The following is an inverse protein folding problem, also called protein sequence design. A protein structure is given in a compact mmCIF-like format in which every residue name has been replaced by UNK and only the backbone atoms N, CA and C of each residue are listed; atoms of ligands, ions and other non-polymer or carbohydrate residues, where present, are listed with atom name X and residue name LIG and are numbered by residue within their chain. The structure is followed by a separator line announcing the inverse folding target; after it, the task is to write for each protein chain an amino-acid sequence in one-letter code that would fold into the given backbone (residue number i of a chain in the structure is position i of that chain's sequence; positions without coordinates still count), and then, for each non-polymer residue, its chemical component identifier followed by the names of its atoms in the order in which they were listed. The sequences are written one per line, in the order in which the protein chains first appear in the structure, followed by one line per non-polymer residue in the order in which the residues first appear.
data_IF_256370639976
#
_entry.id   IF_256370639976
#
_cell.length_a   1.000
_cell.length_b   1.000
_cell.length_c   1.000
_cell.angle_alpha   90.00
_cell.angle_beta   90.00
_cell.angle_gamma   90.00
#
_symmetry.space_group_name_H-M   'P 1'
#
loop_
_entity.id
_entity.type
_entity.pdbx_description
1 polymer ?
#
# COMPACT_ATOMS: atom_id res chain seq x y z
N UNK A 1 10.60 2.72 -0.95
CA UNK A 1 10.27 4.21 -1.20
C UNK A 1 9.52 4.89 0.15
N UNK A 2 9.80 5.49 0.89
CA UNK A 2 8.79 5.62 2.28
C UNK A 2 7.73 6.97 1.91
N UNK A 3 8.25 7.83 0.92
CA UNK A 3 7.04 8.70 0.49
C UNK A 3 6.07 8.47 -0.13
N UNK A 4 6.42 7.15 -1.08
CA UNK A 4 5.31 6.44 -2.08
C UNK A 4 4.47 5.69 -1.34
N UNK A 5 4.98 5.17 0.04
CA UNK A 5 3.84 4.49 0.54
C UNK A 5 3.25 4.99 1.79
N UNK A 6 3.79 5.88 2.11
CA UNK A 6 2.93 7.16 2.85
C UNK A 6 1.58 7.54 1.91
N UNK A 7 2.27 8.00 0.32
CA UNK A 7 0.77 8.23 -0.47
C UNK A 7 -0.18 7.23 -0.54
N UNK A 8 0.38 5.84 -0.62
CA UNK A 8 -0.59 4.65 -0.87
C UNK A 8 -1.48 4.64 -0.09
N UNK A 9 -1.20 4.85 1.46
CA UNK A 9 -1.78 4.59 2.60
C UNK A 9 -3.02 6.09 2.58
N UNK A 10 -2.47 7.23 2.53
CA UNK A 10 -3.77 8.55 2.13
C UNK A 10 -4.49 8.27 1.38
N UNK A 11 -4.07 7.82 0.03
CA UNK A 11 -4.72 7.31 -1.07
C UNK A 11 -5.90 6.36 -0.79
N UNK A 12 -5.26 4.92 -0.19
CA UNK A 12 -6.52 4.35 0.16
C UNK A 12 -7.40 4.81 1.41
N UNK A 13 -7.15 5.55 2.09
CA UNK A 13 -8.10 6.27 2.88
C UNK A 13 -9.41 7.83 2.05
N UNK A 14 -8.59 8.27 1.09
CA UNK A 14 -8.87 9.47 0.56
C UNK A 14 -10.28 9.68 0.51
N UNK A 15 -10.78 8.26 -0.38
CA UNK A 15 -12.43 8.28 -0.65
C UNK A 15 -13.24 7.75 0.19
N UNK A 16 -12.74 7.35 1.83
CA UNK A 16 -13.37 6.24 2.43
C UNK A 16 -13.36 6.66 4.09
N UNK A 17 -14.26 6.53 4.39
CA UNK A 17 -14.61 6.85 5.70
C UNK A 17 -13.64 5.81 6.78
N UNK A 18 -13.13 6.59 7.81
CA UNK A 18 -12.29 6.07 8.97
C UNK A 18 -10.85 6.05 8.36
N UNK A 19 -9.98 5.18 9.20
CA UNK A 19 -8.58 5.40 9.23
C UNK A 19 -7.77 3.74 9.17
N UNK A 20 -8.83 2.74 9.32
CA UNK A 20 -8.14 1.86 9.11
C UNK A 20 -8.23 0.66 7.69
N UNK A 21 -7.96 1.64 6.66
CA UNK A 21 -8.09 0.86 5.14
C UNK A 21 -6.66 0.11 5.03
N UNK A 22 -5.95 0.22 5.44
CA UNK A 22 -4.74 -0.40 5.10
C UNK A 22 -4.14 -1.03 6.90
N UNK A 23 -3.49 -2.08 6.31
CA UNK A 23 -3.26 -2.82 7.47
C UNK A 23 -1.31 -3.59 7.51
N UNK A 24 -1.10 -4.39 8.39
CA UNK A 24 0.28 -4.45 8.34
C UNK A 24 0.44 -6.11 9.48
N UNK A 25 0.09 -7.21 8.75
CA UNK A 25 -0.58 -8.34 9.89
C UNK A 25 1.19 -8.83 10.04
N UNK A 26 1.07 -9.15 11.24
CA UNK A 26 2.22 -10.41 11.47
C UNK A 26 1.85 -11.67 10.86
N UNK A 27 2.20 -12.07 9.94
CA UNK A 27 2.07 -12.94 9.00
C UNK A 27 3.69 -13.28 7.53
N UNK A 28 3.17 -14.69 7.64
CA UNK A 28 4.39 -15.43 6.64
C UNK A 28 4.49 -14.20 5.41
N UNK A 29 5.43 -14.14 4.29
CA UNK A 29 5.41 -13.07 3.29
C UNK A 29 4.40 -13.69 2.29
N UNK A 30 4.20 -14.73 2.27
CA UNK A 30 3.43 -15.37 0.97
C UNK A 30 2.18 -14.99 1.69
N UNK A 31 1.01 -15.43 2.90
CA UNK A 31 0.04 -14.92 3.55
C UNK A 31 0.02 -12.94 3.31
N UNK A 32 1.16 -12.17 3.29
CA UNK A 32 0.93 -10.78 3.22
C UNK A 32 0.50 -10.68 1.93
N UNK A 33 1.57 -11.47 0.92
CA UNK A 33 1.25 -10.64 -0.83
C UNK A 33 -0.31 -11.50 -1.09
N UNK A 34 -0.24 -12.56 -0.86
CA UNK A 34 -1.16 -13.30 -1.64
C UNK A 34 -2.81 -14.04 -0.70
N UNK A 35 -2.38 -14.55 0.13
CA UNK A 35 -3.98 -15.06 1.28
C UNK A 35 -4.34 -13.75 1.80
N UNK A 36 -3.70 -12.62 2.42
CA UNK A 36 -4.49 -11.88 3.31
C UNK A 36 -5.34 -11.19 2.59
N UNK A 37 -4.70 -10.54 1.11
CA UNK A 37 -5.47 -9.57 0.35
C UNK A 37 -6.46 -9.75 -0.34
N UNK A 38 -6.47 -11.47 -0.66
CA UNK A 38 -7.71 -12.20 -1.05
C UNK A 38 -8.75 -12.41 -0.25
N UNK A 39 -8.16 -12.48 1.12
CA UNK A 39 -9.63 -12.91 2.25
C UNK A 39 -10.50 -11.49 2.06
N UNK A 40 -9.53 -10.30 2.26
CA UNK A 40 -9.35 -9.16 1.91
C UNK A 40 -10.64 -8.45 1.03
N UNK A 41 -10.40 -9.09 0.14
CA UNK A 41 -11.13 -8.79 -1.34
C UNK A 41 -12.57 -9.69 -1.18
N UNK A 42 -12.62 -10.52 -0.34
CA UNK A 42 -14.50 -10.99 -0.51
C UNK A 42 -14.82 -10.29 1.44
N UNK A 43 -14.00 -9.31 1.80
CA UNK A 43 -14.13 -8.38 2.81
C UNK A 43 -15.79 -7.33 2.35
N UNK A 44 -16.83 -7.09 3.01
CA UNK A 44 -17.63 -5.74 2.78
C UNK A 44 -17.06 -4.29 2.35
N UNK A 45 -15.85 -4.13 3.46
CA UNK A 45 -14.49 -2.79 3.45
C UNK A 45 -13.43 -3.16 3.63
N UNK A 46 -12.96 -4.26 2.12
CA UNK A 46 -11.52 -4.41 2.08
C UNK A 46 -10.49 -3.30 2.49
N UNK A 47 -9.45 -4.10 2.90
CA UNK A 47 -8.38 -3.37 3.58
C UNK A 47 -7.19 -3.46 2.57
N UNK A 48 -6.24 -2.61 2.19
CA UNK A 48 -4.86 -2.94 1.37
C UNK A 48 -4.12 -3.45 2.70
N UNK A 49 -2.94 -4.23 2.28
CA UNK A 49 -1.80 -4.95 3.19
C UNK A 49 -0.69 -4.51 2.63
N UNK A 50 0.06 -3.92 3.57
CA UNK A 50 1.58 -3.89 3.81
C UNK A 50 2.06 -4.69 4.18
N UNK A 51 3.09 -5.71 3.21
CA UNK A 51 3.45 -7.10 3.19
C UNK A 51 5.38 -6.93 3.21
N UNK A 52 6.20 -7.72 2.96
CA UNK A 52 7.09 -8.12 3.08
C UNK A 52 8.01 -7.67 4.70
N UNK A 53 7.42 -7.77 5.62
CA UNK A 53 7.51 -7.23 7.08
C UNK A 53 7.82 -8.81 7.25
N UNK A 54 7.63 -9.78 7.02
CA UNK A 54 7.90 -10.99 7.57
C UNK A 54 9.37 -11.31 7.24
N UNK A 55 10.44 -11.14 8.08
CA UNK A 55 11.99 -10.94 8.33
C UNK A 55 12.82 -12.32 7.64
N UNK A 56 11.78 -13.62 7.18
CA UNK A 56 12.36 -14.43 6.84
C UNK A 56 12.30 -14.11 5.12
N UNK A 57 11.64 -13.69 4.78
CA UNK A 57 10.52 -13.29 3.59
C UNK A 57 11.95 -12.08 2.92
N UNK A 58 12.09 -11.10 3.25
CA UNK A 58 13.01 -9.88 3.51
C UNK A 58 14.16 -10.38 3.27
N UNK A 59 14.96 -11.32 3.95
CA UNK A 59 16.21 -11.95 3.67
C UNK A 59 16.78 -13.10 2.40
N UNK A 60 15.73 -13.57 2.03
CA UNK A 60 15.92 -14.11 1.02
C UNK A 60 15.63 -13.12 -0.30
N UNK A 61 14.19 -12.09 -0.32
CA UNK A 61 13.86 -11.43 -1.74
C UNK A 61 14.61 -9.94 -1.30
N UNK A 62 15.58 -9.77 -0.70
CA UNK A 62 16.53 -8.52 -0.46
C UNK A 62 17.26 -8.69 -1.85
N UNK A 63 18.02 -9.55 -2.16
CA UNK A 63 18.57 -10.13 -3.79
C UNK A 63 17.66 -9.19 -4.47
N UNK A 64 16.49 -9.53 -5.04
CA UNK A 64 15.90 -9.28 -6.33
C UNK A 64 14.62 -8.45 -6.09
N UNK A 65 14.46 -8.08 -4.99
CA UNK A 65 13.54 -6.79 -4.88
C UNK A 65 14.08 -5.73 -4.59
N UNK A 66 15.44 -5.32 -3.83
CA UNK A 66 16.05 -4.60 -3.24
C UNK A 66 15.64 -4.61 -1.32
N UNK A 67 16.01 -4.12 -0.71
CA UNK A 67 17.02 -4.24 0.96
C UNK A 67 15.52 -2.83 1.07
N UNK A 68 15.18 -1.77 0.57
CA UNK A 68 14.38 -0.30 0.82
C UNK A 68 13.07 -1.13 -0.03
N UNK A 69 12.74 -2.49 0.15
CA UNK A 69 11.20 -2.34 -0.61
C UNK A 69 10.24 -2.72 0.66
N UNK A 70 9.32 -2.89 0.69
CA UNK A 70 7.90 -3.18 1.00
C UNK A 70 6.71 -3.62 -0.08
N UNK A 71 5.98 -4.09 0.30
CA UNK A 71 4.90 -4.82 -0.66
C UNK A 71 3.92 -4.06 -0.56
N UNK A 72 2.61 -3.53 -1.31
CA UNK A 72 1.43 -2.68 -0.99
C UNK A 72 0.67 -3.99 -1.98
N UNK A 73 -0.27 -4.49 -1.52
CA UNK A 73 -0.99 -5.28 -2.18
C UNK A 73 -2.60 -4.96 -1.46
N UNK A 74 -3.54 -4.62 -2.94
CA UNK A 74 -4.68 -4.11 -2.83
C UNK A 74 -5.65 -5.09 -3.49
N UNK A 75 -6.55 -5.37 -3.17
CA UNK A 75 -8.08 -5.94 -3.62
C UNK A 75 -8.99 -4.90 -4.73
N UNK A 76 -8.92 -6.16 -5.89
CA UNK A 76 -9.23 -4.98 -6.89
C UNK A 76 -10.79 -4.31 -7.27
N UNK A 77 -11.35 -4.36 -6.25
CA UNK A 77 -12.35 -3.52 -6.64
C UNK A 77 -11.79 -1.68 -5.52
N UNK A 78 -10.96 -2.44 -4.60
CA UNK A 78 -10.44 -1.07 -3.94
C UNK A 78 -9.36 -0.26 -4.63
N UNK A 79 -8.25 -0.92 -5.65
CA UNK A 79 -7.27 -0.41 -6.57
C UNK A 79 -8.41 0.10 -7.60
N UNK A 80 -9.45 -0.16 -8.09
CA UNK A 80 -9.86 0.75 -9.13
C UNK A 80 -11.14 1.94 -8.43
N UNK A 81 -11.20 1.90 -7.06
CA UNK A 81 -11.90 3.34 -6.62
C UNK A 81 -10.35 4.32 -6.33
N UNK A 82 -8.81 3.89 -5.99
CA UNK A 82 -8.23 4.42 -5.82
C UNK A 82 -7.76 4.98 -6.81
N UNK A 83 -7.78 4.34 -7.99
CA UNK A 83 -7.57 4.80 -9.46
C UNK A 83 -8.31 5.71 -9.75
N UNK A 84 -9.67 5.70 -9.21
CA UNK A 84 -10.70 7.15 -9.75
C UNK A 84 -10.46 7.83 -9.01
N UNK A 85 -9.97 8.09 -7.95
CA UNK A 85 -9.30 9.07 -6.26
C UNK A 85 -7.97 9.49 -7.31
N UNK A 86 -7.25 9.37 -7.79
CA UNK A 86 -6.02 9.97 -8.46
C UNK A 86 -6.37 11.59 -8.86
N UNK A 87 -7.26 11.60 -10.05
CA UNK A 87 -7.21 13.49 -10.33
C UNK A 87 -8.33 14.03 -9.37
N UNK A 88 -7.71 15.04 -9.68
CA UNK A 88 -8.08 16.06 -8.18
C UNK A 88 -7.72 15.85 -6.92
N UNK A 89 -6.90 14.99 -6.69
CA UNK A 89 -6.83 14.24 -5.21
C UNK A 89 -5.29 15.04 -4.64
N UNK A 90 -5.03 14.77 -3.62
CA UNK A 90 -3.92 15.31 -2.74
C UNK A 90 -2.68 14.99 -3.55
N UNK A 91 -2.95 13.90 -4.55
CA UNK A 91 -1.42 14.63 -5.87
C UNK A 91 -1.42 15.24 -6.61
N UNK A 92 -1.81 15.97 -6.77
CA UNK A 92 -2.00 17.71 -7.18
C UNK A 92 -1.84 18.64 -6.05
N UNK A 93 -2.03 18.32 -4.65
CA UNK A 93 -1.28 19.56 -3.72
C UNK A 93 -0.02 19.46 -3.06
N UNK A 94 0.19 20.67 -3.54
CA UNK A 94 1.56 21.57 -2.89
C UNK A 94 2.38 20.42 -2.49
N UNK A 95 1.76 19.87 -0.98
CA UNK A 95 2.81 19.02 -0.26
C UNK A 95 3.03 17.97 -0.62
N UNK A 96 2.25 16.92 -1.75
CA UNK A 96 2.81 15.63 -2.24
C UNK A 96 3.82 16.62 -3.42
N UNK A 97 3.69 17.68 -4.66
CA UNK A 97 4.67 17.96 -4.98
C UNK A 97 6.09 17.95 -4.79
N UNK A 98 5.98 19.28 -3.62
CA UNK A 98 7.02 19.32 -2.86
C UNK A 98 7.85 18.14 -2.39
N UNK A 99 7.23 16.80 -2.55
CA UNK A 99 8.15 15.75 -1.51
C UNK A 99 8.31 15.10 -2.98
N UNK A 100 8.41 15.32 -4.01
CA UNK A 100 8.39 14.73 -5.06
C UNK A 100 9.64 15.50 -5.75
N UNK A 101 9.67 16.64 -5.87
CA UNK A 101 10.89 17.53 -5.95
C UNK A 101 12.11 17.51 -4.87
N UNK A 102 11.79 17.48 -3.67
CA UNK A 102 12.96 17.09 -3.14
C UNK A 102 14.04 15.91 -3.36
N UNK A 103 13.74 14.77 -3.98
CA UNK A 103 14.26 13.68 -4.60
C UNK A 103 14.96 13.94 -5.84
N UNK A 104 14.53 15.02 -6.49
CA UNK A 104 15.30 14.78 -8.07
C UNK A 104 16.71 15.71 -7.83
#
# INVERSE_FOLDING_TARGET
DADQLSALVVLANYGRQGMENVIIPQAAGCQQIGIIPWKEAKSQNPRAVVGLTDISARKYLRKLLGAEYLTFAIPWKMFLEMERNVEGSFLERPTWLSLLKSKA
#
